data_IF_080943387696
#
_entry.id   IF_080943387696
#
_cell.length_a   1.000
_cell.length_b   1.000
_cell.length_c   1.000
_cell.angle_alpha   90.00
_cell.angle_beta   90.00
_cell.angle_gamma   90.00
#
_symmetry.space_group_name_H-M   'P 1'
#
loop_
_entity.id
_entity.type
_entity.pdbx_description
1 polymer ?
#
# COMPACT_ATOMS: atom_id res chain seq x y z
N UNK A 1 -6.26 -2.94 13.56
CA UNK A 1 -8.01 -2.97 14.20
C UNK A 1 -7.90 -2.21 14.50
N UNK A 2 -9.07 -1.13 14.86
CA UNK A 2 -9.24 -0.10 15.70
C UNK A 2 -10.65 -0.91 16.06
N UNK A 3 -10.84 -1.31 17.31
CA UNK A 3 -12.13 -1.83 17.65
C UNK A 3 -13.35 -0.25 18.09
N UNK A 4 -14.15 -0.39 17.57
CA UNK A 4 -15.47 0.58 16.94
C UNK A 4 -16.59 0.46 18.21
N UNK A 5 -16.64 -0.91 19.28
CA UNK A 5 -17.97 -0.61 20.21
C UNK A 5 -17.48 -1.49 21.11
N UNK A 6 -17.31 -0.95 22.23
CA UNK A 6 -17.38 -1.85 23.56
C UNK A 6 -18.31 -1.64 24.47
N UNK A 7 -19.00 -2.96 24.96
CA UNK A 7 -20.62 -3.32 25.47
C UNK A 7 -20.57 -3.53 26.78
N UNK A 8 -20.45 -2.87 27.39
CA UNK A 8 -20.90 -3.01 28.95
C UNK A 8 -22.02 -3.95 29.34
N UNK A 9 -21.72 -5.33 30.01
CA UNK A 9 -22.28 -6.25 30.36
C UNK A 9 -22.70 -6.54 31.94
N UNK A 10 -23.38 -6.11 32.65
CA UNK A 10 -22.89 -5.72 34.04
C UNK A 10 -23.06 -7.18 34.84
N UNK A 11 -23.70 -8.05 34.35
CA UNK A 11 -24.06 -9.62 34.35
C UNK A 11 -22.57 -10.64 34.31
N UNK A 12 -21.25 -10.26 33.76
CA UNK A 12 -20.05 -10.69 33.66
C UNK A 12 -18.80 -9.91 34.15
N UNK A 13 -18.08 -10.47 35.25
CA UNK A 13 -17.03 -9.84 35.47
C UNK A 13 -16.01 -9.05 34.31
N UNK A 14 -16.17 -9.02 33.39
CA UNK A 14 -15.93 -8.88 31.71
C UNK A 14 -16.29 -8.05 30.98
N UNK A 15 -15.72 -6.95 30.51
CA UNK A 15 -16.34 -6.14 29.63
C UNK A 15 -16.41 -7.12 27.57
N UNK A 16 -16.96 -7.05 26.92
CA UNK A 16 -17.58 -7.58 25.50
C UNK A 16 -16.81 -6.41 24.68
N UNK A 17 -15.74 -6.87 24.00
CA UNK A 17 -15.27 -6.32 22.53
C UNK A 17 -15.80 -6.95 21.37
N UNK A 18 -17.25 -6.17 20.43
CA UNK A 18 -17.86 -7.15 19.21
C UNK A 18 -17.50 -6.25 18.62
N UNK A 19 -17.48 -6.65 16.97
CA UNK A 19 -17.24 -6.21 16.30
C UNK A 19 -19.25 -5.94 15.49
N UNK A 20 -19.71 -4.87 15.32
CA UNK A 20 -20.66 -4.52 14.81
C UNK A 20 -21.46 -5.52 14.29
N UNK A 21 -20.38 -5.73 12.62
CA UNK A 21 -20.59 -6.75 11.98
C UNK A 21 -20.71 -8.02 12.19
N UNK A 22 -20.03 -8.78 13.09
CA UNK A 22 -19.89 -9.63 13.32
C UNK A 22 -20.77 -10.00 14.98
N UNK A 23 -21.30 -10.91 15.51
CA UNK A 23 -21.81 -11.43 16.52
C UNK A 23 -20.84 -12.32 17.27
N UNK A 24 -19.67 -12.30 16.88
CA UNK A 24 -18.77 -12.99 17.79
C UNK A 24 -18.04 -12.15 18.66
N UNK A 25 -18.23 -13.01 19.62
CA UNK A 25 -17.59 -12.04 20.56
C UNK A 25 -15.64 -12.07 20.30
N UNK A 26 -14.83 -11.19 19.96
CA UNK A 26 -13.40 -11.19 19.75
C UNK A 26 -12.69 -11.49 21.06
N UNK A 27 -12.80 -10.56 22.03
CA UNK A 27 -12.21 -10.29 23.21
C UNK A 27 -13.28 -10.49 24.63
N UNK A 28 -12.56 -10.64 25.83
CA UNK A 28 -13.19 -9.65 27.32
C UNK A 28 -12.06 -9.05 27.90
N UNK A 29 -12.26 -8.29 28.39
CA UNK A 29 -11.70 -7.04 28.71
C UNK A 29 -11.44 -7.08 30.11
N UNK A 30 -10.90 -7.23 31.27
CA UNK A 30 -11.29 -6.72 33.04
C UNK A 30 -10.59 -5.12 33.27
N UNK A 31 -11.57 -4.89 33.99
CA UNK A 31 -11.49 -3.41 34.64
C UNK A 31 -10.73 -3.24 35.44
N UNK A 32 -9.45 -2.24 35.57
CA UNK A 32 -8.69 -2.12 36.64
C UNK A 32 -8.08 -0.21 36.90
N UNK A 33 -8.17 0.17 37.72
CA UNK A 33 -7.92 1.62 38.01
C UNK A 33 -8.82 2.30 36.94
N UNK A 34 -10.02 2.02 36.80
CA UNK A 34 -10.94 2.70 35.19
C UNK A 34 -10.36 2.93 33.77
N UNK A 35 -9.37 1.17 33.65
CA UNK A 35 -8.76 1.17 32.90
C UNK A 35 -8.73 0.00 32.17
N UNK A 36 -9.53 -0.49 30.87
CA UNK A 36 -10.08 -1.52 30.75
C UNK A 36 -8.72 -2.42 29.92
N UNK A 37 -8.29 -3.06 30.95
CA UNK A 37 -7.25 -4.04 30.10
C UNK A 37 -7.58 -5.59 29.52
N UNK A 38 -7.43 -5.80 28.28
CA UNK A 38 -7.69 -6.94 27.60
C UNK A 38 -7.30 -8.22 28.23
N UNK A 39 -8.21 -9.40 28.29
CA UNK A 39 -7.64 -10.56 28.64
C UNK A 39 -7.46 -11.20 27.62
N UNK A 40 -5.98 -11.01 27.10
CA UNK A 40 -5.57 -11.61 25.82
C UNK A 40 -4.95 -12.81 26.96
N UNK A 41 -5.29 -13.88 26.36
CA UNK A 41 -4.23 -15.57 26.66
C UNK A 41 -3.42 -15.15 25.88
N UNK A 42 -1.81 -15.06 26.40
CA UNK A 42 -0.80 -15.12 25.55
C UNK A 42 -0.45 -15.87 24.16
N UNK A 43 -1.26 -15.24 23.43
CA UNK A 43 -1.01 -15.59 21.53
C UNK A 43 -0.64 -14.61 21.54
N UNK A 44 0.79 -14.90 21.14
CA UNK A 44 2.06 -13.66 20.12
C UNK A 44 1.26 -13.55 19.03
N UNK A 45 0.75 -12.13 18.52
CA UNK A 45 0.15 -11.50 18.51
C UNK A 45 -0.79 -12.18 16.58
N UNK A 46 -1.53 -12.93 16.35
CA UNK A 46 -1.90 -13.46 15.32
C UNK A 46 -1.08 -13.75 14.26
N UNK A 47 0.03 -14.89 14.57
CA UNK A 47 1.17 -15.41 13.63
C UNK A 47 0.69 -14.63 12.03
N UNK A 48 1.47 -13.13 11.68
CA UNK A 48 1.58 -12.45 11.09
C UNK A 48 2.29 -13.74 10.09
N UNK A 49 1.71 -14.56 9.31
CA UNK A 49 2.58 -15.43 7.94
C UNK A 49 3.32 -14.69 7.45
N UNK A 50 4.25 -15.02 7.48
CA UNK A 50 5.27 -14.46 7.20
C UNK A 50 5.35 -13.61 5.48
N UNK A 51 5.04 -12.87 5.96
CA UNK A 51 4.37 -12.03 4.52
C UNK A 51 5.67 -11.56 3.86
N UNK A 52 5.83 -11.93 2.84
CA UNK A 52 7.08 -11.56 1.84
C UNK A 52 6.94 -9.88 1.47
N UNK A 53 8.02 -9.79 1.91
CA UNK A 53 7.65 -7.85 1.31
C UNK A 53 7.02 -6.97 2.53
N UNK A 54 6.97 -7.57 3.73
CA UNK A 54 5.83 -6.85 4.96
C UNK A 54 6.44 -5.46 5.07
N UNK A 55 7.72 -5.47 5.13
CA UNK A 55 8.70 -3.95 5.31
C UNK A 55 8.31 -3.43 4.65
N UNK A 56 8.55 -4.13 2.76
CA UNK A 56 8.46 -3.21 2.10
C UNK A 56 6.78 -2.35 1.73
N UNK A 57 5.86 -3.12 2.21
CA UNK A 57 4.82 -2.27 1.81
C UNK A 57 4.45 -1.79 3.09
N UNK A 58 4.82 -2.08 4.62
CA UNK A 58 4.83 -0.78 5.77
C UNK A 58 5.36 0.47 5.17
N UNK A 59 6.77 0.27 4.43
CA UNK A 59 7.41 1.31 4.39
C UNK A 59 6.67 2.46 2.91
N UNK A 60 5.82 1.85 2.78
CA UNK A 60 4.87 2.59 1.45
C UNK A 60 5.40 2.35 0.14
N UNK A 61 5.81 1.04 0.32
CA UNK A 61 6.56 0.38 -1.27
C UNK A 61 7.91 0.63 -1.82
N UNK A 62 8.77 1.58 -0.95
CA UNK A 62 9.91 1.91 -1.26
C UNK A 62 10.74 0.69 -1.81
N UNK A 63 11.82 1.02 -2.66
CA UNK A 63 12.73 0.69 -3.28
C UNK A 63 13.58 -0.15 -2.83
N UNK A 64 13.62 -1.23 -2.85
CA UNK A 64 15.12 -2.00 -2.30
C UNK A 64 16.15 -1.46 -1.86
N UNK A 65 17.01 -0.41 -2.74
CA UNK A 65 18.12 0.42 -2.72
C UNK A 65 17.41 1.09 -1.41
N UNK A 66 16.40 2.22 -1.46
CA UNK A 66 16.31 2.64 -0.42
C UNK A 66 15.96 2.14 1.03
N UNK A 67 15.16 1.02 1.24
CA UNK A 67 15.15 0.27 2.32
C UNK A 67 16.56 -0.40 2.76
N UNK A 68 17.75 0.10 1.95
CA UNK A 68 18.95 -0.87 2.35
C UNK A 68 19.56 0.35 3.04
N UNK A 69 19.51 1.67 3.05
CA UNK A 69 19.57 2.52 3.41
C UNK A 69 18.94 3.08 4.76
N UNK A 70 17.95 2.85 4.81
CA UNK A 70 17.31 2.53 6.17
C UNK A 70 17.71 1.02 7.21
N UNK A 71 18.39 0.25 6.57
CA UNK A 71 19.04 -1.01 7.62
C UNK A 71 20.75 -0.38 7.86
N UNK A 72 20.99 0.00 6.88
CA UNK A 72 22.17 0.75 7.18
C UNK A 72 22.47 1.60 7.76
N UNK A 73 21.97 2.20 8.77
CA UNK A 73 21.98 2.79 9.72
C UNK A 73 21.29 4.15 9.59
N UNK A 74 19.97 4.91 8.63
CA UNK A 74 19.33 5.81 8.07
C UNK A 74 18.24 5.75 9.23
N UNK A 75 17.66 4.90 9.42
CA UNK A 75 16.53 4.18 10.50
C UNK A 75 17.31 3.13 11.64
N UNK A 76 16.23 2.89 12.63
CA UNK A 76 16.07 1.98 13.63
C UNK A 76 15.35 1.20 13.73
N UNK A 77 15.21 0.38 13.97
CA UNK A 77 14.35 -1.12 13.97
C UNK A 77 13.49 -1.72 13.00
N UNK A 78 14.36 -1.49 11.61
CA UNK A 78 14.04 -2.37 10.40
C UNK A 78 15.44 -3.67 10.58
N UNK A 79 14.73 -4.68 10.36
CA UNK A 79 14.73 -6.01 10.61
C UNK A 79 15.74 -6.06 9.09
N UNK A 80 17.07 -6.95 9.86
CA UNK A 80 18.35 -7.45 8.70
C UNK A 80 17.20 -8.40 7.26
N UNK A 81 16.13 -8.85 7.93
CA UNK A 81 15.48 -9.47 6.76
C UNK A 81 14.21 -9.22 6.26
N UNK A 82 14.10 -7.59 6.32
CA UNK A 82 13.18 -6.93 6.20
C UNK A 82 13.37 -6.95 4.38
N UNK A 83 14.19 -7.32 3.84
CA UNK A 83 14.65 -7.00 2.29
C UNK A 83 14.66 -8.30 1.75
N UNK A 84 13.06 -8.61 1.47
CA UNK A 84 12.64 -10.34 0.46
C UNK A 84 12.99 -9.93 -0.51
N UNK A 85 13.39 -10.99 -1.42
CA UNK A 85 13.67 -11.01 -3.23
C UNK A 85 12.65 -11.26 -3.91
N UNK A 86 11.43 -11.14 -2.76
CA UNK A 86 10.18 -11.51 -4.09
C UNK A 86 9.62 -10.19 -4.46
N UNK A 87 9.08 -10.67 -5.62
CA UNK A 87 8.32 -9.44 -6.58
C UNK A 87 7.37 -8.93 -6.23
N UNK A 88 6.70 -7.64 -6.14
CA UNK A 88 5.48 -7.14 -4.80
C UNK A 88 4.87 -7.04 -6.81
N UNK A 89 3.50 -7.76 -6.39
CA UNK A 89 2.38 -7.37 -7.59
C UNK A 89 2.44 -5.91 -7.83
N UNK A 90 1.67 -5.15 -6.66
CA UNK A 90 1.61 -3.91 -6.63
C UNK A 90 2.40 -3.02 -7.60
N UNK A 91 4.25 -2.91 -6.82
CA UNK A 91 5.35 -2.40 -7.42
C UNK A 91 5.21 -2.86 -9.36
N UNK A 92 5.23 -3.86 -9.52
CA UNK A 92 5.15 -4.53 -10.87
C UNK A 92 4.01 -3.79 -11.54
N UNK A 93 2.68 -3.31 -11.44
CA UNK A 93 1.57 -2.73 -11.89
C UNK A 93 2.11 -1.72 -11.80
N UNK A 94 2.49 -0.55 -10.91
CA UNK A 94 2.25 0.96 -10.30
C UNK A 94 3.43 1.29 -11.05
N UNK A 95 4.80 0.94 -11.05
CA UNK A 95 6.18 1.39 -11.22
C UNK A 95 6.80 1.04 -12.09
N UNK A 96 5.92 -0.09 -13.14
CA UNK A 96 6.68 -0.51 -14.14
C UNK A 96 6.89 0.16 -15.04
N UNK A 97 8.09 0.92 -15.56
CA UNK A 97 8.79 1.68 -16.80
C UNK A 97 8.52 0.80 -18.19
N UNK A 98 7.81 1.44 -19.05
CA UNK A 98 8.30 0.91 -20.62
C UNK A 98 9.54 1.27 -20.67
N UNK A 99 10.11 0.01 -21.25
CA UNK A 99 11.72 0.45 -21.72
C UNK A 99 12.02 1.69 -22.74
N UNK A 100 13.17 2.08 -22.67
CA UNK A 100 13.57 2.99 -23.60
C UNK A 100 13.19 3.02 -25.20
N UNK A 101 12.78 3.89 -25.91
CA UNK A 101 12.84 3.04 -27.55
C UNK A 101 13.77 3.03 -27.96
N UNK A 102 13.69 2.15 -29.03
CA UNK A 102 15.63 2.18 -29.69
C UNK A 102 15.93 3.62 -30.50
N UNK A 103 16.80 3.66 -30.32
CA UNK A 103 16.99 4.73 -30.93
C UNK A 103 17.18 5.14 -32.32
N UNK A 104 17.61 3.78 -32.61
CA UNK A 104 17.48 3.63 -34.02
C UNK A 104 16.47 3.84 -34.88
N UNK A 105 16.07 4.22 -36.04
CA UNK A 105 14.71 4.27 -36.31
C UNK A 105 14.59 2.85 -37.26
N UNK A 106 13.74 1.62 -36.86
CA UNK A 106 13.26 0.66 -37.86
C UNK A 106 13.36 0.80 -39.26
N UNK A 107 12.76 1.37 -39.71
CA UNK A 107 12.71 2.18 -40.96
C UNK A 107 12.74 3.59 -40.85
N UNK A 108 13.20 4.32 -42.16
CA UNK A 108 12.89 5.67 -42.47
C UNK A 108 12.66 5.80 -44.18
N UNK A 109 11.88 6.34 -44.20
CA UNK A 109 11.10 6.71 -45.65
C UNK A 109 12.57 7.05 -46.32
N UNK A 110 12.54 6.49 -47.39
CA UNK A 110 13.51 6.45 -48.89
C UNK A 110 13.35 7.47 -49.76
N UNK A 111 11.90 7.53 -50.05
CA UNK A 111 11.21 8.15 -51.84
C UNK A 111 10.99 9.33 -50.69
N UNK A 112 10.31 9.89 -51.80
CA UNK A 112 9.04 11.41 -51.16
C UNK A 112 8.32 11.04 -51.01
N UNK A 113 7.57 11.46 -49.62
CA UNK A 113 6.09 11.41 -49.54
C UNK A 113 5.56 9.67 -49.23
N UNK A 114 6.65 8.67 -49.24
CA UNK A 114 6.57 7.60 -48.61
C UNK A 114 5.87 7.45 -47.31
N UNK A 115 6.29 7.82 -46.69
CA UNK A 115 5.64 8.27 -45.25
C UNK A 115 5.28 9.00 -44.76
N UNK A 116 3.52 9.10 -44.43
CA UNK A 116 3.32 10.48 -43.97
C UNK A 116 2.75 10.31 -42.52
N UNK A 117 2.73 11.18 -41.65
CA UNK A 117 2.23 11.24 -40.77
C UNK A 117 1.42 12.24 -40.49
N UNK A 118 0.40 12.31 -39.92
CA UNK A 118 -0.72 13.48 -39.71
C UNK A 118 -1.46 12.95 -38.24
N UNK A 119 -1.43 14.41 -37.57
CA UNK A 119 -2.25 14.15 -36.29
C UNK A 119 -2.74 15.16 -36.10
N UNK A 120 -4.21 14.91 -35.32
CA UNK A 120 -5.17 16.31 -34.87
C UNK A 120 -5.05 16.83 -34.28
N UNK A 121 -5.01 18.37 -34.16
CA UNK A 121 -4.78 18.82 -32.89
C UNK A 121 -5.98 18.99 -32.54
N UNK A 122 -5.66 19.14 -30.98
CA UNK A 122 -6.55 19.11 -30.16
C UNK A 122 -7.61 20.33 -30.27
N UNK A 123 -8.64 20.47 -29.11
CA UNK A 123 -9.49 21.73 -29.33
C UNK A 123 -8.65 23.09 -28.94
N UNK A 124 -8.88 23.36 -30.46
CA UNK A 124 -7.95 24.77 -30.71
C UNK A 124 -9.26 26.18 -29.49
N UNK A 125 -8.26 27.27 -29.23
CA UNK A 125 -8.98 28.22 -28.45
C UNK A 125 -9.81 28.85 -29.62
N UNK A 126 -10.69 28.58 -29.39
CA UNK A 126 -11.87 29.51 -30.53
C UNK A 126 -12.91 30.21 -29.41
N UNK A 127 -12.22 31.61 -30.16
CA UNK A 127 -12.86 32.55 -29.22
C UNK A 127 -14.52 32.82 -29.44
N UNK A 128 -15.06 32.73 -28.00
CA UNK A 128 -16.32 32.68 -27.84
C UNK A 128 -17.01 34.05 -28.61
N UNK A 129 -18.19 33.87 -29.10
CA UNK A 129 -19.30 34.65 -29.76
C UNK A 129 -18.58 36.49 -28.41
N UNK A 130 -18.73 36.19 -27.42
CA UNK A 130 -18.71 37.39 -26.47
C UNK A 130 -17.23 38.00 -26.52
N UNK A 131 -16.18 37.08 -26.90
CA UNK A 131 -14.94 38.05 -27.50
C UNK A 131 -13.95 37.60 -26.41
N UNK A 132 -14.36 36.48 -24.98
CA UNK A 132 -13.60 35.64 -23.96
C UNK A 132 -12.73 34.66 -24.37
#
# INVERSE_FOLDING_TARGET
>A
MVAHDVRHAPELALNLLSSKDIQHILSTATQYNGLYQLNQRDYWAMAVQDVPDLWHRRLGQLTRGSMKLLQDGQATGIPSDAITKTDCVTCLKDKQCRLPFSKLATKRSEEVLELVHSDICGPMQVASVGGA
#
